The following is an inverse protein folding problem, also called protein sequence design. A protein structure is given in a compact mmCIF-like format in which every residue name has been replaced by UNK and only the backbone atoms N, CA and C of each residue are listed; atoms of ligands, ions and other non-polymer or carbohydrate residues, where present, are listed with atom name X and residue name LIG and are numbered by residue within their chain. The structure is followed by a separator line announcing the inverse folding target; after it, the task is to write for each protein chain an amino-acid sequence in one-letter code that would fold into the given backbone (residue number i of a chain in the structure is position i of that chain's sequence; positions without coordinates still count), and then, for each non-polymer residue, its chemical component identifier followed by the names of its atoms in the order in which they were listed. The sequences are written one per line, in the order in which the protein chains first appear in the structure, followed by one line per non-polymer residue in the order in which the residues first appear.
data_IF_366171746533
#
_entry.id   IF_366171746533
#
_cell.length_a   1.000
_cell.length_b   1.000
_cell.length_c   1.000
_cell.angle_alpha   90.00
_cell.angle_beta   90.00
_cell.angle_gamma   90.00
#
_symmetry.space_group_name_H-M   'P 1'
#
loop_
_entity.id
_entity.type
_entity.pdbx_description
1 polymer ?
#
# COMPACT_ATOMS: atom_id res chain seq x y z
N UNK A 1 3.84 24.66 -33.67
CA UNK A 1 3.06 24.35 -34.67
C UNK A 1 2.75 22.61 -34.47
N UNK A 2 3.72 21.88 -34.29
CA UNK A 2 3.43 20.60 -33.92
C UNK A 2 2.00 19.93 -33.35
N UNK A 3 1.50 20.77 -31.70
CA UNK A 3 1.01 20.61 -31.57
C UNK A 3 -0.79 21.02 -32.42
N UNK A 4 -0.93 22.42 -32.45
CA UNK A 4 -1.91 22.49 -33.76
C UNK A 4 -2.10 21.65 -34.92
N UNK A 5 -1.39 21.12 -35.65
CA UNK A 5 -1.18 20.30 -36.48
C UNK A 5 -1.73 19.13 -35.63
N UNK A 6 -1.44 18.50 -34.78
CA UNK A 6 -1.64 17.29 -34.44
C UNK A 6 -3.31 17.17 -33.53
N UNK A 7 -3.75 18.58 -33.00
CA UNK A 7 -5.18 18.96 -33.02
C UNK A 7 -6.31 18.78 -34.05
N UNK A 8 -5.77 19.68 -35.20
CA UNK A 8 -6.40 19.30 -36.39
C UNK A 8 -6.88 17.97 -36.99
N UNK A 9 -5.41 17.35 -36.86
CA UNK A 9 -5.44 15.55 -37.25
C UNK A 9 -6.37 14.97 -36.90
N UNK A 10 -6.50 15.30 -35.37
CA UNK A 10 -7.14 14.45 -34.09
C UNK A 10 -8.70 14.87 -34.20
N UNK A 11 -9.23 15.86 -35.04
CA UNK A 11 -10.67 16.75 -35.55
C UNK A 11 -10.77 17.31 -33.56
N UNK A 12 -10.03 17.45 -32.66
CA UNK A 12 -10.08 18.02 -31.27
C UNK A 12 -9.49 19.78 -31.06
N UNK A 13 -10.20 20.85 -30.26
CA UNK A 13 -9.17 21.90 -30.45
C UNK A 13 -8.29 21.85 -29.92
N UNK A 14 -7.20 22.51 -30.03
CA UNK A 14 -5.91 22.74 -29.28
C UNK A 14 -6.01 22.77 -27.66
N UNK A 15 -6.85 23.01 -27.14
CA UNK A 15 -7.32 22.84 -25.68
C UNK A 15 -8.01 22.02 -25.31
N UNK A 16 -8.79 20.92 -26.26
CA UNK A 16 -8.88 19.79 -25.83
C UNK A 16 -7.92 18.72 -26.11
N UNK A 17 -7.27 18.55 -26.92
CA UNK A 17 -5.98 18.12 -27.13
C UNK A 17 -4.83 18.27 -25.78
N UNK A 18 -4.82 19.56 -25.49
CA UNK A 18 -3.97 19.89 -24.06
C UNK A 18 -4.36 19.11 -22.93
N UNK A 19 -5.30 19.29 -22.86
CA UNK A 19 -6.34 18.54 -21.43
C UNK A 19 -6.31 17.12 -21.42
N UNK A 20 -6.75 16.79 -22.81
CA UNK A 20 -6.28 14.58 -22.89
C UNK A 20 -5.16 14.85 -22.35
N UNK A 21 -3.90 15.17 -23.16
CA UNK A 21 -2.40 14.97 -22.56
C UNK A 21 -2.04 15.27 -21.69
N UNK A 22 -2.61 16.14 -20.86
CA UNK A 22 -2.37 16.43 -19.41
C UNK A 22 -2.88 15.44 -18.04
N UNK A 23 -4.40 15.14 -18.61
CA UNK A 23 -5.39 13.57 -18.19
C UNK A 23 -4.03 12.22 -18.31
N UNK A 24 -3.75 12.56 -19.32
CA UNK A 24 -3.03 11.05 -19.69
C UNK A 24 -1.59 10.88 -18.77
N UNK A 25 -1.32 12.52 -18.49
CA UNK A 25 0.24 12.27 -17.81
C UNK A 25 -0.08 12.10 -16.12
N UNK A 26 0.04 10.67 -15.92
CA UNK A 26 -0.80 9.82 -14.59
C UNK A 26 0.30 10.74 -13.51
N UNK A 27 0.26 11.83 -12.76
CA UNK A 27 0.50 12.09 -11.50
C UNK A 27 1.09 10.85 -10.87
N UNK A 28 2.40 10.76 -10.67
CA UNK A 28 2.72 9.87 -9.81
C UNK A 28 2.07 9.60 -8.38
N UNK A 29 1.53 10.38 -8.01
CA UNK A 29 0.96 10.66 -6.53
C UNK A 29 -0.42 10.14 -5.97
N UNK A 30 -1.47 10.43 -7.30
CA UNK A 30 -2.68 9.79 -7.04
C UNK A 30 -2.92 7.96 -6.15
N UNK A 31 -2.34 7.49 -6.89
CA UNK A 31 -2.78 5.53 -6.87
C UNK A 31 -1.81 5.06 -6.06
N UNK A 32 -0.72 5.89 -5.32
CA UNK A 32 0.36 5.04 -4.71
C UNK A 32 -0.38 5.72 -2.89
N UNK A 33 -1.28 6.95 -2.85
CA UNK A 33 -1.35 7.08 -1.72
C UNK A 33 -2.11 6.37 -0.64
N UNK A 34 -3.75 5.59 -0.81
CA UNK A 34 -3.65 4.51 -0.51
C UNK A 34 -2.97 3.73 0.16
N UNK A 35 -2.06 2.91 -0.63
CA UNK A 35 -0.87 2.12 -0.12
C UNK A 35 0.10 2.78 0.86
N UNK A 36 0.34 3.67 0.77
CA UNK A 36 1.44 4.55 1.85
C UNK A 36 0.57 4.84 2.88
N UNK A 37 -0.70 4.74 2.88
CA UNK A 37 -1.60 5.59 4.05
C UNK A 37 -1.46 3.67 4.70
N UNK A 38 -2.18 2.83 4.26
CA UNK A 38 -1.82 1.58 4.98
C UNK A 38 -0.87 1.17 5.49
N UNK A 39 0.30 1.21 4.98
CA UNK A 39 1.57 1.21 5.54
C UNK A 39 2.00 1.76 6.39
N UNK A 40 1.43 3.42 6.38
CA UNK A 40 1.43 4.24 7.54
C UNK A 40 0.95 3.70 8.82
N UNK A 41 -0.49 3.08 8.48
CA UNK A 41 -0.98 2.48 9.46
C UNK A 41 -0.93 1.33 10.15
N UNK A 42 -0.32 0.42 9.56
CA UNK A 42 0.33 -0.90 9.80
C UNK A 42 1.52 -0.87 10.87
N UNK A 43 2.72 -0.03 10.35
CA UNK A 43 3.49 0.79 11.03
C UNK A 43 3.30 1.58 12.70
N UNK A 44 2.33 2.45 12.76
CA UNK A 44 1.75 2.71 13.93
C UNK A 44 1.36 1.89 14.58
N UNK A 45 0.50 0.74 14.28
CA UNK A 45 -0.39 -0.38 15.15
C UNK A 45 1.23 -0.81 15.68
N UNK A 46 2.13 -1.48 14.73
CA UNK A 46 3.14 -2.26 15.42
C UNK A 46 4.03 -0.89 16.49
N UNK A 47 4.03 -0.14 15.94
CA UNK A 47 4.87 1.29 16.93
C UNK A 47 4.22 1.03 18.44
N UNK A 48 2.73 0.91 18.41
CA UNK A 48 2.07 1.04 19.55
C UNK A 48 2.32 -0.76 20.25
N UNK A 49 2.01 -1.44 19.46
CA UNK A 49 2.34 -2.36 20.77
C UNK A 49 3.71 -2.74 20.94
N UNK A 50 4.93 -2.74 20.32
CA UNK A 50 6.02 -2.02 20.92
C UNK A 50 6.03 -1.25 22.08
N UNK A 51 5.61 -0.21 22.05
CA UNK A 51 5.44 0.86 23.33
C UNK A 51 4.64 0.15 24.44
N UNK A 52 3.76 -0.84 24.19
CA UNK A 52 3.01 -1.29 25.68
C UNK A 52 3.86 -2.69 25.97
N UNK A 53 4.67 -3.15 25.25
CA UNK A 53 5.67 -4.35 25.87
C UNK A 53 6.59 -3.71 26.31
N UNK A 54 6.81 -2.64 26.21
CA UNK A 54 8.26 -1.90 26.71
C UNK A 54 7.72 -1.09 27.97
N UNK A 55 6.47 -0.64 27.89
CA UNK A 55 5.97 0.05 29.18
C UNK A 55 5.76 -1.48 30.37
N UNK A 56 5.34 -2.51 30.05
CA UNK A 56 4.69 -3.68 30.67
C UNK A 56 6.39 -3.77 31.17
N UNK A 57 7.36 -3.90 30.65
CA UNK A 57 8.68 -4.25 30.72
C UNK A 57 9.52 -3.65 31.92
N UNK A 58 8.87 -2.13 31.59
CA UNK A 58 9.37 -1.66 32.55
C UNK A 58 8.98 -1.31 34.05
N UNK A 59 7.39 -1.79 33.89
CA UNK A 59 6.64 -1.84 34.65
C UNK A 59 7.38 -2.58 35.95
N UNK A 60 7.23 -3.73 35.40
CA UNK A 60 7.16 -4.92 36.18
C UNK A 60 8.42 -5.85 35.98
N UNK A 61 9.61 -5.72 37.00
CA UNK A 61 10.96 -6.29 36.38
C UNK A 61 11.07 -7.41 36.64
N UNK A 62 10.18 -8.30 37.39
CA UNK A 62 10.67 -9.77 38.14
C UNK A 62 10.28 -10.78 36.86
N UNK A 63 11.30 -11.86 37.14
CA UNK A 63 11.66 -12.55 36.03
C UNK A 63 9.95 -13.72 35.82
N UNK A 64 9.30 -13.78 36.41
CA UNK A 64 8.34 -14.64 36.16
C UNK A 64 7.43 -14.14 34.72
N UNK A 65 7.58 -12.89 35.00
CA UNK A 65 6.85 -11.71 33.82
C UNK A 65 7.72 -11.82 32.21
N UNK A 66 9.03 -12.63 32.12
CA UNK A 66 9.60 -12.27 30.87
C UNK A 66 8.53 -13.79 30.08
N UNK A 67 7.92 -14.07 30.67
CA UNK A 67 6.95 -15.11 30.29
C UNK A 67 5.69 -14.51 29.15
N UNK A 68 4.96 -13.70 29.73
CA UNK A 68 3.82 -12.99 29.14
C UNK A 68 4.57 -12.05 27.85
N UNK A 69 5.67 -11.56 28.24
CA UNK A 69 6.24 -10.89 27.56
C UNK A 69 6.79 -11.56 26.30
N UNK A 70 7.24 -12.66 26.27
CA UNK A 70 7.48 -14.15 25.52
C UNK A 70 6.33 -14.42 24.32
N UNK A 71 5.17 -14.64 25.16
CA UNK A 71 4.05 -14.70 24.38
C UNK A 71 3.26 -13.53 24.01
N UNK A 72 3.57 -12.30 24.29
CA UNK A 72 3.35 -11.18 23.40
C UNK A 72 3.96 -11.10 22.22
N UNK A 73 5.11 -11.18 22.46
CA UNK A 73 6.18 -11.47 20.97
C UNK A 73 6.04 -12.36 20.46
N UNK A 74 5.39 -13.74 20.98
CA UNK A 74 5.14 -14.68 19.70
C UNK A 74 4.19 -14.86 18.96
N UNK A 75 2.82 -13.75 19.80
CA UNK A 75 1.59 -13.50 18.79
C UNK A 75 1.95 -12.54 17.56
N UNK A 76 2.76 -11.46 17.94
CA UNK A 76 3.32 -10.62 17.18
C UNK A 76 3.87 -10.57 16.11
N UNK A 77 4.98 -12.17 16.46
CA UNK A 77 5.85 -12.94 15.38
C UNK A 77 4.57 -13.94 14.15
N UNK A 78 3.68 -14.71 15.18
CA UNK A 78 2.98 -15.23 14.36
C UNK A 78 1.56 -14.21 13.14
N UNK A 79 1.14 -12.78 13.56
CA UNK A 79 0.13 -12.18 12.94
C UNK A 79 0.72 -11.79 11.69
N UNK A 80 2.25 -11.19 12.11
CA UNK A 80 3.20 -10.56 10.96
C UNK A 80 3.52 -12.09 9.81
N UNK A 81 3.79 -13.24 10.20
CA UNK A 81 3.50 -14.28 9.44
C UNK A 81 2.68 -14.42 8.66
N UNK A 82 1.38 -14.39 9.21
CA UNK A 82 0.48 -14.62 8.55
C UNK A 82 0.13 -13.24 7.40
N UNK A 83 0.02 -12.18 7.77
CA UNK A 83 0.33 -10.65 6.74
C UNK A 83 1.06 -11.21 5.78
N UNK A 84 2.10 -11.64 6.10
CA UNK A 84 2.92 -11.82 4.83
C UNK A 84 2.84 -13.10 4.13
N UNK A 85 2.19 -13.90 4.55
CA UNK A 85 1.79 -15.23 3.69
C UNK A 85 0.49 -14.91 3.20
N UNK A 86 -0.48 -13.83 3.50
CA UNK A 86 -1.75 -13.52 2.91
C UNK A 86 -1.24 -12.29 1.20
N UNK A 87 -0.05 -12.01 1.19
CA UNK A 87 0.76 -11.24 0.27
C UNK A 87 1.05 -11.90 -0.72
N UNK A 88 1.56 -13.21 -0.52
CA UNK A 88 1.90 -13.66 -1.58
C UNK A 88 0.42 -14.75 -2.64
N UNK A 89 -0.53 -14.84 -2.13
CA UNK A 89 -1.68 -15.04 -3.06
C UNK A 89 -1.67 -14.58 -4.32
N UNK A 90 -1.44 -14.84 -4.97
CA UNK A 90 -2.07 -14.65 -6.23
C UNK A 90 -3.64 -13.47 -6.36
N UNK A 91 -4.29 -12.77 -6.74
CA UNK A 91 -5.72 -12.72 -7.31
C UNK A 91 -6.31 -13.20 -7.53
N UNK A 92 -7.49 -13.67 -7.96
CA UNK A 92 -8.19 -15.24 -8.14
C UNK A 92 -8.44 -14.40 -9.21
N UNK A 93 -8.56 -13.04 -10.26
CA UNK A 93 -9.30 -12.17 -11.28
C UNK A 93 -7.83 -11.94 -12.55
N UNK A 94 -7.46 -12.54 -12.87
CA UNK A 94 -6.85 -12.44 -14.40
C UNK A 94 -6.89 -13.72 -15.25
N UNK A 95 -7.82 -14.29 -15.54
CA UNK A 95 -8.43 -15.12 -16.82
C UNK A 95 -8.88 -13.99 -17.74
N UNK A 96 -7.97 -14.09 -18.47
CA UNK A 96 -8.48 -14.45 -19.95
C UNK A 96 -9.66 -13.09 -20.53
N UNK A 97 -9.20 -12.45 -21.22
CA UNK A 97 -10.17 -11.36 -22.11
C UNK A 97 -8.80 -11.35 -23.26
N UNK A 98 -8.66 -12.10 -24.09
CA UNK A 98 -7.91 -12.38 -25.46
C UNK A 98 -8.40 -13.38 -26.22
N UNK A 99 -9.82 -13.32 -26.96
CA UNK A 99 -9.80 -14.18 -28.49
C UNK A 99 -10.75 -12.91 -29.38
N UNK A 100 -9.79 -12.11 -30.00
CA UNK A 100 -10.36 -11.63 -31.31
C UNK A 100 -11.09 -12.32 -32.26
N UNK A 101 -11.82 -12.40 -32.56
CA UNK A 101 -12.30 -12.75 -34.11
C UNK A 101 -13.06 -12.05 -34.83
#
# INVERSE_FOLDING_TARGET
MAWQEKAVLSGLTLSNLIRQAMSKTRTWTASNSSLVYEQTRQIARIGNNLNQIAKWANTYKQTAEAIEVIQALRLIQETLHELSVKSDKPSPNSEDNEDVT
#
